data_IF_783117353164
#
_entry.id   IF_783117353164
#
_cell.length_a   1.000
_cell.length_b   1.000
_cell.length_c   1.000
_cell.angle_alpha   90.00
_cell.angle_beta   90.00
_cell.angle_gamma   90.00
#
_symmetry.space_group_name_H-M   'P 1'
#
loop_
_entity.id
_entity.type
_entity.pdbx_description
1 polymer ?
#
# COMPACT_ATOMS: atom_id res chain seq x y z
N UNK A 1 5.98 -12.00 -12.85
CA UNK A 1 6.54 -10.63 -13.75
C UNK A 1 5.99 -9.32 -12.59
N UNK A 2 6.04 -8.01 -13.37
CA UNK A 2 5.19 -6.42 -13.14
C UNK A 2 3.73 -6.65 -13.23
N UNK A 3 2.99 -6.30 -12.53
CA UNK A 3 2.18 -5.77 -12.32
C UNK A 3 1.53 -4.42 -12.69
N UNK A 4 0.57 -3.99 -13.50
CA UNK A 4 -0.18 -2.86 -13.07
C UNK A 4 -2.03 -2.91 -13.49
N UNK A 5 -2.72 -2.30 -12.60
CA UNK A 5 -3.90 -1.96 -12.49
C UNK A 5 -4.22 -0.86 -12.11
N UNK A 6 -5.66 -0.30 -12.63
CA UNK A 6 -6.03 0.78 -12.77
C UNK A 6 -7.64 0.49 -12.49
N UNK A 7 -8.30 0.86 -11.49
CA UNK A 7 -9.40 0.55 -10.84
C UNK A 7 -10.38 1.55 -10.08
N UNK A 8 -11.52 1.49 -9.90
CA UNK A 8 -12.31 2.65 -8.67
C UNK A 8 -11.75 2.17 -7.68
N UNK A 9 -12.19 1.31 -7.20
CA UNK A 9 -11.90 0.97 -5.71
C UNK A 9 -11.26 -0.64 -5.53
N UNK A 10 -9.93 -0.99 -4.93
CA UNK A 10 -9.56 -2.19 -4.76
C UNK A 10 -9.77 -2.86 -3.55
N UNK A 11 -10.46 -3.43 -3.63
CA UNK A 11 -10.71 -4.27 -2.17
C UNK A 11 -9.90 -5.82 -2.16
N UNK A 12 -9.07 -6.21 -1.29
CA UNK A 12 -7.78 -6.55 -0.74
C UNK A 12 -7.61 -7.29 0.78
N UNK A 13 -9.23 -6.87 1.40
CA UNK A 13 -9.25 -7.48 2.81
C UNK A 13 -9.10 -9.04 2.96
N UNK A 14 -9.39 -9.22 4.33
CA UNK A 14 -9.70 -10.96 4.65
C UNK A 14 -8.86 -11.61 3.97
N UNK A 15 -7.31 -11.58 4.40
CA UNK A 15 -6.27 -12.32 3.08
C UNK A 15 -6.20 -12.23 1.92
N UNK A 16 -6.83 -10.74 1.38
CA UNK A 16 -6.38 -11.12 -0.01
C UNK A 16 -4.62 -10.79 -0.18
N UNK A 17 -4.27 -11.24 -1.06
CA UNK A 17 -3.12 -11.04 -1.38
C UNK A 17 -2.95 -10.35 -3.02
N UNK A 18 -1.97 -9.24 -3.05
CA UNK A 18 -1.95 -8.51 -4.12
C UNK A 18 -0.38 -8.72 -3.91
N UNK A 19 0.66 -9.85 -5.04
CA UNK A 19 1.53 -10.08 -5.54
C UNK A 19 2.38 -9.65 -6.10
N UNK A 20 3.56 -9.09 -6.80
CA UNK A 20 4.41 -8.88 -8.45
C UNK A 20 5.77 -9.35 -7.47
N UNK A 21 6.16 -10.31 -8.58
CA UNK A 21 8.04 -10.70 -8.48
C UNK A 21 8.69 -9.45 -9.05
N UNK A 22 8.04 -8.82 -9.58
CA UNK A 22 8.81 -7.39 -10.32
C UNK A 22 8.14 -6.38 -9.57
N UNK A 23 7.93 -5.11 -10.57
CA UNK A 23 7.19 -3.99 -9.99
C UNK A 23 5.98 -4.08 -9.90
N UNK A 24 5.20 -3.30 -9.02
CA UNK A 24 3.76 -3.10 -8.42
C UNK A 24 3.21 -1.70 -8.89
N UNK A 25 2.11 -1.65 -9.57
CA UNK A 25 1.55 0.30 -10.14
C UNK A 25 0.20 -0.15 -9.87
N UNK A 26 -0.10 0.26 -8.96
CA UNK A 26 -1.81 0.50 -8.79
C UNK A 26 -2.25 2.04 -8.40
N UNK A 27 -2.85 1.93 -9.40
CA UNK A 27 -3.97 3.24 -9.46
C UNK A 27 -5.36 2.98 -9.27
N UNK A 28 -6.13 3.64 -7.73
CA UNK A 28 -7.39 3.96 -7.48
C UNK A 28 -7.83 4.91 -6.89
N UNK A 29 -9.19 4.91 -6.82
CA UNK A 29 -9.94 5.74 -5.51
C UNK A 29 -9.75 5.45 -4.46
N UNK A 30 -9.43 4.31 -4.10
CA UNK A 30 -9.32 3.71 -2.78
C UNK A 30 -8.84 2.12 -2.51
N UNK A 31 -8.16 2.16 -1.93
CA UNK A 31 -7.33 0.89 -1.40
C UNK A 31 -7.99 0.27 -0.10
N UNK A 32 -8.69 -0.79 -0.07
CA UNK A 32 -9.16 -1.15 1.74
C UNK A 32 -8.00 -2.84 1.46
N UNK A 33 -6.64 -2.49 2.40
CA UNK A 33 -5.91 -3.35 2.37
C UNK A 33 -5.96 -4.15 4.08
N UNK A 34 -6.97 -4.06 4.61
CA UNK A 34 -7.58 -4.58 6.05
C UNK A 34 -7.51 -5.78 5.74
N UNK A 35 -6.44 -6.54 7.08
CA UNK A 35 -5.94 -7.88 7.32
C UNK A 35 -5.14 -8.43 5.61
N UNK A 36 -4.77 -7.84 4.65
CA UNK A 36 -4.84 -7.48 3.28
C UNK A 36 -3.00 -7.94 3.50
N UNK A 37 -2.63 -8.52 1.97
CA UNK A 37 -0.96 -8.29 1.82
C UNK A 37 -0.97 -7.77 0.63
N UNK A 38 -0.04 -6.27 0.05
CA UNK A 38 0.08 -6.39 -0.82
C UNK A 38 2.14 -6.42 -1.20
N UNK A 39 2.57 -6.99 -2.19
CA UNK A 39 4.00 -6.88 -2.12
C UNK A 39 4.49 -6.78 -3.28
N UNK A 40 5.91 -5.68 -3.43
CA UNK A 40 6.50 -5.84 -4.73
C UNK A 40 8.07 -6.05 -4.49
N UNK A 41 8.61 -6.40 -5.98
CA UNK A 41 10.43 -7.44 -5.43
C UNK A 41 10.96 -6.13 -5.85
N UNK A 42 10.49 -5.13 -7.45
CA UNK A 42 11.25 -4.04 -8.16
C UNK A 42 10.53 -2.77 -7.87
N UNK A 43 9.97 -2.98 -6.30
CA UNK A 43 9.30 -1.53 -6.37
C UNK A 43 7.84 -1.72 -6.43
N UNK A 44 7.27 -0.79 -5.49
CA UNK A 44 5.65 -0.70 -5.47
C UNK A 44 5.59 1.02 -5.50
N UNK A 45 4.53 1.27 -6.50
CA UNK A 45 3.78 2.20 -6.26
C UNK A 45 2.32 2.36 -6.40
N UNK A 46 1.84 3.11 -4.88
CA UNK A 46 0.64 3.37 -5.34
C UNK A 46 0.05 4.87 -5.67
N UNK A 47 -0.85 4.74 -6.49
CA UNK A 47 -1.32 6.67 -6.50
C UNK A 47 -3.01 6.21 -6.49
N UNK A 48 -3.36 6.57 -4.91
CA UNK A 48 -4.45 6.30 -4.15
C UNK A 48 -5.41 7.72 -4.26
N UNK A 49 -6.73 7.53 -4.27
CA UNK A 49 -7.29 8.89 -3.66
C UNK A 49 -6.99 8.34 -2.02
N UNK A 50 -7.55 6.82 -1.38
CA UNK A 50 -7.01 6.47 0.13
C UNK A 50 -6.43 5.33 0.65
N UNK A 51 -6.24 4.71 1.60
CA UNK A 51 -5.37 3.97 1.71
C UNK A 51 -5.76 3.65 3.55
N UNK A 52 -6.69 2.28 3.59
CA UNK A 52 -6.88 1.96 4.57
C UNK A 52 -6.16 0.59 4.67
N UNK A 53 -4.93 0.78 5.21
CA UNK A 53 -4.03 -0.67 6.06
C UNK A 53 -4.30 -0.74 7.30
N UNK A 54 -5.43 -1.26 7.74
CA UNK A 54 -5.47 -1.52 9.44
C UNK A 54 -5.89 -3.09 9.56
N UNK A 55 -5.60 -3.17 10.83
CA UNK A 55 -5.84 -5.00 11.49
C UNK A 55 -4.85 -6.05 10.48
N UNK A 56 -3.48 -5.54 11.14
CA UNK A 56 -2.57 -6.48 10.43
C UNK A 56 -2.38 -6.82 8.77
N UNK A 57 -2.79 -5.21 8.29
CA UNK A 57 -2.64 -4.63 6.59
C UNK A 57 -1.08 -4.89 6.22
N UNK A 58 -0.83 -5.12 5.57
CA UNK A 58 0.40 -5.34 5.36
C UNK A 58 0.76 -4.99 3.73
N UNK A 59 1.46 -3.47 3.33
CA UNK A 59 2.40 -3.39 1.86
C UNK A 59 3.70 -3.20 2.41
N UNK A 60 4.49 -3.64 1.51
CA UNK A 60 5.90 -4.21 1.50
C UNK A 60 6.00 -3.72 -0.24
N UNK A 61 7.39 -3.36 0.25
CA UNK A 61 7.96 -3.26 -0.98
C UNK A 61 9.59 -3.30 -1.11
N UNK A 62 10.31 -4.81 -1.39
CA UNK A 62 11.90 -4.83 -1.45
C UNK A 62 13.05 -3.54 -1.66
N UNK A 63 12.61 -2.87 -3.02
CA UNK A 63 13.05 -1.83 -3.54
C UNK A 63 12.43 -0.43 -2.80
N UNK A 64 12.12 0.59 -3.98
CA UNK A 64 11.63 1.75 -3.32
C UNK A 64 9.29 1.72 -3.67
N UNK A 65 9.45 2.47 -2.02
CA UNK A 65 7.82 2.10 -1.87
C UNK A 65 7.48 3.42 -1.91
N UNK A 66 6.75 3.84 -3.55
CA UNK A 66 5.82 5.22 -3.76
C UNK A 66 4.72 5.64 -3.47
N UNK A 67 4.20 6.49 -2.41
CA UNK A 67 3.06 6.53 -2.14
C UNK A 67 2.35 7.71 -2.06
N UNK A 68 1.16 8.17 -3.23
CA UNK A 68 1.31 9.41 -3.49
C UNK A 68 -0.58 8.89 -3.34
N UNK A 69 -1.13 10.24 -2.12
CA UNK A 69 -2.22 10.07 -1.67
C UNK A 69 -3.34 11.08 -1.68
N UNK A 70 -4.01 10.88 -2.77
CA UNK A 70 -5.47 12.57 -2.54
C UNK A 70 -5.70 12.68 -1.46
N UNK A 71 -6.01 12.01 -0.43
CA UNK A 71 -6.76 11.51 1.03
C UNK A 71 -5.79 11.21 2.26
N UNK A 72 -6.48 10.28 2.99
CA UNK A 72 -5.86 9.56 4.32
C UNK A 72 -5.10 8.83 4.25
N UNK A 73 -4.00 7.92 4.61
CA UNK A 73 -3.38 6.87 5.08
C UNK A 73 -3.88 6.69 6.65
N UNK A 74 -4.86 5.67 6.88
CA UNK A 74 -5.09 4.63 7.86
C UNK A 74 -4.19 3.86 8.48
N UNK A 75 -3.14 3.62 9.09
CA UNK A 75 -2.52 2.63 9.13
C UNK A 75 -2.32 2.11 10.90
N UNK A 76 -3.62 1.77 11.04
CA UNK A 76 -4.34 0.65 12.79
C UNK A 76 -3.92 -0.21 12.69
N UNK A 77 -2.63 -0.94 13.45
CA UNK A 77 -1.71 -1.78 13.88
C UNK A 77 -1.58 -2.18 12.06
N UNK A 78 -0.84 -1.61 11.12
CA UNK A 78 -0.85 -2.56 9.93
C UNK A 78 0.89 -1.97 9.84
N UNK A 79 1.09 -2.35 8.61
CA UNK A 79 3.00 -2.40 7.94
C UNK A 79 3.03 -1.67 6.56
N UNK A 80 3.64 -0.64 6.53
CA UNK A 80 4.17 0.41 5.22
C UNK A 80 6.03 -0.25 5.94
N UNK A 81 6.04 -0.85 4.48
CA UNK A 81 7.66 -1.42 5.13
C UNK A 81 8.54 -1.03 3.31
N UNK A 82 9.34 -0.80 3.72
CA UNK A 82 10.75 -0.47 2.22
C UNK A 82 12.18 -1.07 2.84
N UNK A 83 12.34 -1.64 2.22
CA UNK A 83 13.35 -2.30 2.43
C UNK A 83 14.71 -1.17 1.66
N UNK A 84 14.03 -0.21 0.93
CA UNK A 84 14.75 0.96 0.26
C UNK A 84 14.32 1.97 0.20
N UNK A 85 14.66 3.15 -0.65
CA UNK A 85 13.88 4.84 0.00
C UNK A 85 12.03 4.49 0.25
N UNK A 86 11.41 4.98 0.95
CA UNK A 86 10.47 4.93 1.23
C UNK A 86 9.34 6.70 0.84
N UNK A 87 8.93 6.93 -0.02
CA UNK A 87 8.21 8.75 -0.12
C UNK A 87 6.94 8.07 0.30
N UNK A 88 6.50 9.03 1.10
CA UNK A 88 4.98 8.91 1.24
C UNK A 88 4.29 10.39 0.90
N UNK A 89 3.48 10.63 0.22
CA UNK A 89 2.68 12.30 0.13
C UNK A 89 1.14 11.70 0.31
N UNK A 90 0.45 12.00 1.67
CA UNK A 90 -1.13 12.23 1.99
C UNK A 90 -1.18 13.25 2.07
N UNK A 91 -2.48 13.81 2.64
CA UNK A 91 -3.11 14.63 3.06
C UNK A 91 -3.39 14.85 4.24
N UNK A 92 -3.18 12.71 4.95
CA UNK A 92 -3.12 12.99 6.58
C UNK A 92 -2.63 11.48 6.93
N UNK A 93 -2.10 11.45 7.53
CA UNK A 93 -1.34 10.39 7.98
C UNK A 93 -2.08 9.80 9.71
N UNK A 94 -2.74 8.86 9.71
CA UNK A 94 -3.59 8.68 11.26
C UNK A 94 -2.57 6.97 11.26
N UNK A 95 -1.60 6.81 11.84
CA UNK A 95 -0.43 5.74 11.78
C UNK A 95 -0.84 5.24 13.52
N UNK A 96 -1.48 4.65 13.77
CA UNK A 96 -2.14 4.00 15.60
C UNK A 96 -1.68 2.78 15.57
N UNK A 97 -0.69 2.33 16.91
CA UNK A 97 -0.08 1.00 16.91
C UNK A 97 0.54 0.75 15.27
N UNK A 98 0.90 1.23 14.29
CA UNK A 98 1.19 0.51 13.25
C UNK A 98 3.10 1.36 12.80
N UNK A 99 3.10 0.73 11.99
CA UNK A 99 4.79 0.69 11.59
C UNK A 99 4.51 1.27 10.04
N UNK A 100 5.42 2.71 9.85
CA UNK A 100 6.14 3.02 8.50
C UNK A 100 7.19 3.32 8.36
N UNK A 101 7.96 2.54 7.77
CA UNK A 101 9.90 2.07 8.09
C UNK A 101 10.02 2.09 6.95
#
# INVERSE_FOLDING_TARGET
GSLTANVGQFDNREKGRLLASGALLLTADGLNNLNGILSGQQGVQLNLGQLNNTAGGSVYAKDALNLTLGGVLQNDQGVLRSDAAMDLKAAGLANTNGSVS
#
